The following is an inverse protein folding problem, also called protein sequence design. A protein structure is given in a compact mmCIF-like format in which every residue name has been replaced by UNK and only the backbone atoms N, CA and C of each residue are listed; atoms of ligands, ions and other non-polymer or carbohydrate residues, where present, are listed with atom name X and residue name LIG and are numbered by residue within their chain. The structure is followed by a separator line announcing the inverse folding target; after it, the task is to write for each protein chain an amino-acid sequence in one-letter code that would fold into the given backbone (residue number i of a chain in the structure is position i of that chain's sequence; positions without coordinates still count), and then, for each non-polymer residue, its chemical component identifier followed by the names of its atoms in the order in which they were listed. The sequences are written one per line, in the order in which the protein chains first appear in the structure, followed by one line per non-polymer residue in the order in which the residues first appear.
data_IF_824275439237
#
_entry.id   IF_824275439237
#
_cell.length_a   1.000
_cell.length_b   1.000
_cell.length_c   1.000
_cell.angle_alpha   90.00
_cell.angle_beta   90.00
_cell.angle_gamma   90.00
#
_symmetry.space_group_name_H-M   'P 1'
#
loop_
_entity.id
_entity.type
_entity.pdbx_description
1 polymer ?
#
# COMPACT_ATOMS: atom_id res chain seq x y z
N UNK A 1 -52.97 -57.79 20.30
CA UNK A 1 -51.39 -56.99 20.41
C UNK A 1 -50.47 -57.39 19.24
N UNK A 2 -50.73 -58.11 18.10
CA UNK A 2 -50.00 -57.94 16.99
C UNK A 2 -50.29 -56.97 16.12
N UNK A 3 -51.47 -56.23 15.94
CA UNK A 3 -51.89 -55.21 14.96
C UNK A 3 -51.60 -53.85 15.60
N UNK A 4 -51.17 -53.26 16.69
CA UNK A 4 -50.55 -52.09 17.38
C UNK A 4 -48.49 -52.15 16.44
N UNK A 5 -47.88 -53.33 16.90
CA UNK A 5 -46.92 -53.56 16.12
C UNK A 5 -46.80 -53.14 15.12
N UNK A 6 -47.34 -53.70 13.89
CA UNK A 6 -47.31 -53.08 12.48
C UNK A 6 -47.32 -51.61 11.91
N UNK A 7 -48.87 -51.14 12.90
CA UNK A 7 -48.96 -49.37 12.80
C UNK A 7 -47.67 -49.04 13.17
N UNK A 8 -46.75 -49.01 14.76
CA UNK A 8 -45.84 -48.64 15.22
C UNK A 8 -44.62 -48.87 13.60
N UNK A 9 -44.44 -49.86 13.52
CA UNK A 9 -43.44 -50.19 12.49
C UNK A 9 -43.04 -49.61 11.28
N UNK A 10 -44.47 -49.45 10.34
CA UNK A 10 -44.40 -48.60 9.21
C UNK A 10 -44.72 -46.70 9.74
N UNK A 11 -45.46 -46.60 10.95
CA UNK A 11 -44.67 -45.07 11.17
C UNK A 11 -43.29 -45.17 11.42
N UNK A 12 -42.80 -45.82 12.16
CA UNK A 12 -41.11 -45.71 12.28
C UNK A 12 -40.54 -45.99 11.40
N UNK A 13 -40.74 -47.05 9.86
CA UNK A 13 -40.52 -46.85 8.73
C UNK A 13 -40.88 -45.58 7.93
N UNK A 14 -41.62 -44.81 8.36
CA UNK A 14 -42.11 -43.79 7.27
C UNK A 14 -41.28 -42.21 7.64
N UNK A 15 -41.06 -42.41 9.23
CA UNK A 15 -40.32 -41.35 10.02
C UNK A 15 -38.67 -41.81 9.40
N UNK A 16 -38.40 -42.89 9.63
CA UNK A 16 -36.73 -43.22 9.04
C UNK A 16 -36.55 -42.73 7.54
N UNK A 17 -37.99 -42.94 6.76
CA UNK A 17 -37.46 -42.78 5.10
C UNK A 17 -37.71 -41.03 4.83
N UNK A 18 -38.71 -40.56 6.10
CA UNK A 18 -38.30 -38.78 5.91
C UNK A 18 -37.18 -38.45 6.92
N UNK A 19 -35.84 -38.69 7.22
CA UNK A 19 -35.06 -38.42 8.12
C UNK A 19 -33.96 -38.84 7.32
N UNK A 20 -34.08 -39.24 5.90
CA UNK A 20 -32.76 -39.38 4.70
C UNK A 20 -32.58 -38.79 3.40
N UNK A 21 -34.17 -37.59 3.97
CA UNK A 21 -33.63 -36.64 2.53
C UNK A 21 -32.68 -35.12 3.21
N UNK A 22 -31.16 -35.20 3.37
CA UNK A 22 -30.44 -34.06 3.13
C UNK A 22 -31.31 -33.48 1.86
N UNK A 23 -32.34 -32.54 2.35
CA UNK A 23 -32.43 -31.52 1.01
C UNK A 23 -31.77 -30.75 0.55
N UNK A 24 -30.95 -31.57 -0.66
CA UNK A 24 -30.69 -30.33 -1.54
C UNK A 24 -30.27 -29.08 -1.27
N UNK A 25 -29.70 -28.03 -0.49
CA UNK A 25 -30.01 -26.72 -0.09
C UNK A 25 -29.28 -26.07 -0.84
N UNK A 26 -29.45 -26.29 -2.23
CA UNK A 26 -29.07 -25.73 -3.60
C UNK A 26 -30.10 -24.05 -3.46
N UNK A 27 -29.21 -22.97 -3.94
CA UNK A 27 -30.37 -21.92 -3.94
C UNK A 27 -30.99 -22.07 -5.44
N UNK A 28 -32.35 -21.92 -5.84
CA UNK A 28 -32.42 -21.70 -7.12
C UNK A 28 -32.19 -21.21 -8.27
N UNK A 29 -31.30 -20.38 -8.26
CA UNK A 29 -30.55 -19.46 -9.02
C UNK A 29 -28.85 -20.17 -8.89
N UNK A 30 -28.77 -21.58 -8.82
CA UNK A 30 -27.62 -21.34 -8.70
C UNK A 30 -27.42 -23.21 -8.97
N UNK A 31 -26.68 -24.03 -9.55
CA UNK A 31 -26.47 -25.17 -9.78
C UNK A 31 -25.31 -26.00 -8.79
N UNK A 32 -25.81 -26.99 -8.15
CA UNK A 32 -24.84 -27.35 -6.95
C UNK A 32 -24.21 -28.87 -7.28
N UNK A 33 -23.24 -29.57 -7.19
CA UNK A 33 -22.36 -30.40 -7.87
C UNK A 33 -22.19 -31.29 -5.87
N UNK A 34 -22.73 -32.46 -6.01
CA UNK A 34 -22.81 -33.04 -4.79
C UNK A 34 -21.96 -34.66 -4.55
N UNK A 35 -20.69 -34.24 -4.37
CA UNK A 35 -20.04 -35.78 -4.35
C UNK A 35 -19.44 -36.04 -2.91
N UNK A 36 -19.60 -37.37 -2.28
CA UNK A 36 -18.87 -37.89 -1.24
C UNK A 36 -17.68 -36.88 -0.46
N UNK A 37 -16.89 -36.28 -1.60
CA UNK A 37 -15.68 -35.61 -0.99
C UNK A 37 -15.54 -33.82 -1.46
N UNK A 38 -16.90 -33.50 -2.47
CA UNK A 38 -16.54 -32.27 -2.59
C UNK A 38 -17.73 -31.54 -2.70
N UNK A 39 -18.73 -30.71 -2.49
CA UNK A 39 -19.49 -29.51 -2.72
C UNK A 39 -19.21 -28.25 -3.34
N UNK A 40 -19.57 -28.14 -4.82
CA UNK A 40 -19.25 -27.35 -5.43
C UNK A 40 -21.19 -26.34 -5.66
N UNK A 41 -21.17 -25.20 -5.34
CA UNK A 41 -22.36 -24.05 -5.77
C UNK A 41 -21.63 -23.36 -6.80
N UNK A 42 -22.17 -23.32 -7.68
CA UNK A 42 -22.31 -22.38 -9.02
C UNK A 42 -23.29 -21.88 -9.13
N UNK A 43 -23.12 -20.19 -8.95
CA UNK A 43 -24.33 -19.26 -9.45
C UNK A 43 -23.48 -18.04 -10.29
N UNK A 44 -23.79 -18.75 -11.60
CA UNK A 44 -23.60 -17.98 -12.42
C UNK A 44 -24.15 -17.03 -13.29
N UNK A 45 -24.01 -15.79 -13.74
CA UNK A 45 -24.60 -14.81 -14.97
C UNK A 45 -26.12 -14.95 -14.67
N UNK A 46 -26.63 -15.08 -13.44
CA UNK A 46 -27.91 -14.91 -12.98
C UNK A 46 -28.68 -13.67 -12.36
N UNK A 47 -28.01 -12.61 -12.71
CA UNK A 47 -28.09 -11.41 -12.18
C UNK A 47 -28.36 -10.97 -10.78
N UNK A 48 -27.84 -11.68 -9.93
CA UNK A 48 -27.88 -11.82 -7.87
C UNK A 48 -27.38 -10.66 -7.94
N UNK A 49 -28.21 -9.79 -7.28
CA UNK A 49 -27.97 -8.08 -6.39
C UNK A 49 -26.85 -8.25 -5.11
N UNK A 50 -27.39 -10.05 -4.50
CA UNK A 50 -26.95 -10.59 -3.04
C UNK A 50 -26.49 -11.64 -3.40
N UNK A 51 -25.69 -12.21 -1.88
CA UNK A 51 -25.00 -13.46 -1.94
C UNK A 51 -26.58 -14.68 -2.05
N UNK A 52 -26.65 -16.00 -2.87
CA UNK A 52 -27.91 -16.31 -2.66
C UNK A 52 -28.17 -17.28 -1.30
N UNK A 53 -29.17 -17.47 -0.87
CA UNK A 53 -29.25 -18.73 0.69
C UNK A 53 -30.41 -18.99 0.24
N UNK A 54 -30.27 -20.14 0.83
CA UNK A 54 -29.13 -20.88 1.71
C UNK A 54 -28.43 -21.43 0.87
N UNK A 55 -26.94 -21.86 1.45
CA UNK A 55 -25.50 -22.47 0.54
C UNK A 55 -25.77 -23.60 1.32
N UNK A 56 -25.36 -24.70 0.24
CA UNK A 56 -25.21 -25.98 1.16
C UNK A 56 -24.22 -25.84 2.08
N UNK A 57 -24.47 -26.34 3.58
CA UNK A 57 -23.43 -26.32 4.29
C UNK A 57 -21.89 -26.83 4.36
N UNK A 58 -21.54 -27.64 3.52
CA UNK A 58 -20.55 -28.24 3.78
C UNK A 58 -19.69 -27.77 2.00
N UNK A 59 -20.33 -26.78 1.55
CA UNK A 59 -19.16 -26.12 0.24
C UNK A 59 -17.73 -25.41 0.71
N UNK A 60 -17.13 -26.61 -0.25
CA UNK A 60 -16.19 -26.63 -0.50
C UNK A 60 -15.38 -25.36 -1.60
N UNK A 61 -16.27 -25.10 -2.92
CA UNK A 61 -15.97 -24.32 -3.30
C UNK A 61 -17.08 -23.66 -3.96
N UNK A 62 -17.44 -22.11 -4.01
CA UNK A 62 -18.43 -21.50 -4.35
C UNK A 62 -18.08 -20.62 -5.38
N UNK A 63 -18.90 -20.31 -6.65
CA UNK A 63 -18.89 -19.60 -7.55
C UNK A 63 -19.97 -18.67 -7.40
N UNK A 64 -19.99 -17.71 -7.42
CA UNK A 64 -21.24 -16.33 -7.68
C UNK A 64 -20.06 -15.73 -8.81
N UNK A 65 -20.25 -15.79 -9.65
CA UNK A 65 -20.01 -15.06 -11.14
C UNK A 65 -20.40 -14.19 -11.81
N UNK A 66 -20.21 -13.25 -12.32
CA UNK A 66 -21.10 -12.64 -13.52
C UNK A 66 -22.35 -12.20 -12.94
N UNK A 67 -22.56 -11.39 -11.62
CA UNK A 67 -23.68 -11.06 -11.24
C UNK A 67 -23.58 -9.44 -10.89
N UNK A 68 -24.53 -8.87 -9.85
CA UNK A 68 -24.77 -7.43 -10.25
C UNK A 68 -24.48 -7.32 -8.78
N UNK A 69 -23.59 -7.77 -7.87
CA UNK A 69 -23.76 -7.51 -6.32
C UNK A 69 -22.50 -6.45 -6.59
N UNK A 70 -22.89 -5.48 -5.18
CA UNK A 70 -22.26 -4.00 -5.69
C UNK A 70 -21.62 -4.34 -4.44
N UNK A 71 -21.89 -4.72 -3.31
CA UNK A 71 -21.59 -4.34 -1.17
C UNK A 71 -21.61 -5.64 -0.89
N UNK A 72 -20.48 -6.12 -0.42
CA UNK A 72 -20.10 -7.35 0.69
C UNK A 72 -20.57 -6.67 1.94
N UNK A 73 -21.29 -6.81 2.67
CA UNK A 73 -21.93 -6.28 4.15
C UNK A 73 -21.15 -7.78 4.53
N UNK A 74 -21.22 -7.71 6.05
CA UNK A 74 -21.06 -8.28 7.36
C UNK A 74 -22.43 -9.60 7.32
N UNK A 75 -23.31 -9.28 6.92
CA UNK A 75 -24.47 -10.24 6.73
C UNK A 75 -24.63 -10.67 5.23
N UNK A 76 -23.46 -10.47 4.47
CA UNK A 76 -23.68 -11.13 3.86
C UNK A 76 -23.88 -12.77 3.33
N UNK A 77 -22.79 -13.30 4.08
CA UNK A 77 -22.50 -14.64 4.38
C UNK A 77 -23.20 -14.86 6.26
N UNK A 78 -24.52 -15.20 5.60
CA UNK A 78 -25.38 -15.69 6.84
C UNK A 78 -25.26 -16.31 7.39
N UNK A 79 -24.41 -17.63 6.92
CA UNK A 79 -24.53 -19.08 7.75
C UNK A 79 -22.35 -19.33 7.48
N UNK A 80 -22.05 -19.74 8.51
CA UNK A 80 -20.86 -20.46 8.76
C UNK A 80 -20.44 -21.09 7.55
N UNK A 81 -19.62 -21.02 6.82
CA UNK A 81 -19.39 -21.63 5.59
C UNK A 81 -17.73 -22.48 6.32
N UNK A 82 -17.42 -23.33 7.25
CA UNK A 82 -16.60 -23.95 7.61
C UNK A 82 -15.72 -24.63 6.71
N UNK A 83 -15.81 -25.39 5.60
CA UNK A 83 -15.36 -26.25 4.52
C UNK A 83 -14.93 -25.24 3.68
N UNK A 84 -15.35 -24.12 3.25
CA UNK A 84 -15.36 -23.50 2.08
C UNK A 84 -13.88 -22.89 2.34
N UNK A 85 -13.23 -23.29 1.00
CA UNK A 85 -11.72 -23.34 0.70
C UNK A 85 -11.42 -22.40 -0.25
N UNK A 86 -12.33 -22.12 -1.00
CA UNK A 86 -12.35 -20.98 -2.44
C UNK A 86 -13.58 -20.75 -2.70
N UNK A 87 -13.63 -19.07 -2.83
CA UNK A 87 -14.49 -18.11 -3.08
C UNK A 87 -14.04 -17.21 -4.44
N UNK A 88 -15.05 -17.35 -5.33
CA UNK A 88 -15.28 -17.08 -7.07
C UNK A 88 -15.91 -15.22 -6.51
N UNK A 89 -15.87 -14.87 -6.84
CA UNK A 89 -16.82 -13.45 -6.53
C UNK A 89 -16.36 -12.56 -8.06
N UNK A 90 -15.96 -13.02 -8.97
CA UNK A 90 -14.97 -12.25 -10.17
C UNK A 90 -16.33 -11.94 -11.15
N UNK A 91 -15.99 -10.73 -11.69
CA UNK A 91 -17.00 -10.27 -12.65
C UNK A 91 -18.50 -9.88 -12.08
N UNK A 92 -18.37 -9.23 -10.81
CA UNK A 92 -19.05 -8.74 -10.06
C UNK A 92 -19.46 -7.00 -10.12
N UNK A 93 -20.09 -6.40 -9.44
CA UNK A 93 -20.26 -4.82 -9.48
C UNK A 93 -19.35 -4.46 -8.09
N UNK A 94 -18.91 -5.33 -7.58
CA UNK A 94 -18.23 -5.34 -5.94
C UNK A 94 -17.66 -4.15 -5.77
N UNK A 95 -17.91 -2.62 -5.21
CA UNK A 95 -17.72 -1.59 -5.02
C UNK A 95 -16.88 -1.41 -3.45
N UNK A 96 -17.83 -2.29 -2.32
CA UNK A 96 -17.57 -1.86 -1.45
C UNK A 96 -17.08 -3.46 -0.11
N UNK A 97 -16.81 -3.34 0.40
CA UNK A 97 -15.89 -4.63 1.36
C UNK A 97 -16.13 -3.99 2.50
N UNK A 98 -17.10 -4.70 3.54
CA UNK A 98 -17.55 -3.49 4.93
C UNK A 98 -16.18 -4.95 6.02
N UNK A 99 -15.99 -4.52 6.93
CA UNK A 99 -15.25 -5.31 8.17
C UNK A 99 -16.47 -6.41 8.15
N UNK A 100 -15.53 -7.89 8.72
CA UNK A 100 -15.54 -9.24 8.85
C UNK A 100 -16.61 -9.86 8.09
N UNK A 101 -16.32 -9.22 6.63
CA UNK A 101 -17.19 -10.17 5.40
C UNK A 101 -17.05 -11.69 5.23
N UNK A 102 -15.86 -11.73 5.14
CA UNK A 102 -14.94 -13.04 5.17
C UNK A 102 -14.54 -13.75 6.61
N UNK A 103 -15.25 -13.25 7.87
CA UNK A 103 -14.69 -14.09 9.16
C UNK A 103 -15.36 -15.53 9.32
N UNK A 104 -16.68 -15.69 8.51
CA UNK A 104 -17.50 -16.56 7.92
C UNK A 104 -16.88 -18.01 7.71
N UNK A 105 -15.94 -18.01 6.97
CA UNK A 105 -15.31 -18.97 6.59
C UNK A 105 -13.51 -19.35 6.59
N UNK A 106 -13.35 -19.82 7.87
CA UNK A 106 -12.33 -20.08 9.10
C UNK A 106 -11.25 -20.78 7.82
N UNK A 107 -11.55 -21.31 6.63
CA UNK A 107 -10.61 -22.09 5.81
C UNK A 107 -10.54 -21.75 4.41
N UNK A 108 -10.93 -20.40 4.37
CA UNK A 108 -10.38 -19.86 2.71
C UNK A 108 -9.34 -19.46 2.46
N UNK A 109 -9.22 -20.16 1.70
CA UNK A 109 -7.65 -20.42 1.38
C UNK A 109 -7.35 -19.73 -0.43
N UNK A 110 -8.52 -19.46 -0.89
CA UNK A 110 -8.70 -19.04 -2.13
C UNK A 110 -9.81 -17.50 -2.52
N UNK A 111 -9.12 -16.55 -1.98
CA UNK A 111 -10.27 -15.30 -2.59
C UNK A 111 -10.00 -14.85 -4.35
N UNK A 112 -11.41 -14.59 -5.48
CA UNK A 112 -11.11 -14.09 -6.37
C UNK A 112 -11.88 -12.85 -6.34
N UNK A 113 -11.53 -11.61 -6.84
CA UNK A 113 -12.19 -10.91 -6.32
C UNK A 113 -11.98 -9.80 -8.35
N UNK A 114 -11.14 -10.56 -9.16
CA UNK A 114 -11.17 -10.33 -10.25
C UNK A 114 -11.93 -9.39 -10.98
N UNK A 115 -12.11 -8.45 -11.75
CA UNK A 115 -13.01 -7.91 -12.64
C UNK A 115 -14.55 -7.12 -12.28
N UNK A 116 -13.91 -6.77 -10.55
CA UNK A 116 -15.51 -5.95 -9.92
C UNK A 116 -14.34 -4.28 -10.07
N UNK A 117 -15.02 -3.12 -9.31
CA UNK A 117 -15.28 -1.85 -9.13
C UNK A 117 -14.70 -1.44 -7.56
N UNK A 118 -13.59 -2.07 -7.13
CA UNK A 118 -13.74 -2.12 -5.96
C UNK A 118 -12.45 -0.39 -5.48
N UNK A 119 -13.81 0.20 -4.37
CA UNK A 119 -13.13 1.51 -4.15
C UNK A 119 -12.84 1.65 -2.24
N UNK A 120 -13.89 1.17 -2.16
CA UNK A 120 -13.45 0.45 0.03
C UNK A 120 -13.15 -0.64 -0.19
N UNK A 121 -12.32 -1.39 0.71
CA UNK A 121 -11.95 -2.51 1.23
C UNK A 121 -11.21 -1.82 2.57
N UNK A 122 -11.92 -2.14 3.91
CA UNK A 122 -12.03 -2.81 5.24
C UNK A 122 -10.74 -3.65 4.83
N UNK A 123 -9.93 -3.31 6.11
CA UNK A 123 -8.52 -3.90 6.90
C UNK A 123 -8.99 -5.25 7.14
N UNK A 124 -10.05 -4.48 8.23
CA UNK A 124 -11.23 -5.68 8.91
C UNK A 124 -11.68 -6.68 8.39
N UNK A 125 -12.00 -6.85 6.97
CA UNK A 125 -12.78 -7.70 6.33
C UNK A 125 -12.27 -8.97 6.48
N UNK A 126 -10.77 -9.55 6.69
CA UNK A 126 -10.65 -10.76 7.16
C UNK A 126 -10.66 -10.83 8.77
N UNK A 127 -10.70 -12.53 9.10
CA UNK A 127 -10.36 -12.50 10.80
C UNK A 127 -8.61 -12.39 11.13
N UNK A 128 -8.00 -12.02 12.05
CA UNK A 128 -6.75 -11.96 12.13
C UNK A 128 -5.79 -13.14 11.91
N UNK A 129 -6.48 -14.66 11.92
CA UNK A 129 -6.21 -15.72 12.05
C UNK A 129 -6.34 -16.02 10.86
N UNK A 130 -6.76 -15.76 9.92
CA UNK A 130 -7.19 -16.19 7.96
C UNK A 130 -5.82 -16.99 7.62
N UNK A 131 -6.38 -17.92 6.99
CA UNK A 131 -5.68 -18.75 6.00
C UNK A 131 -5.18 -18.39 4.68
N UNK A 132 -5.56 -17.12 4.24
CA UNK A 132 -6.10 -16.83 2.51
C UNK A 132 -4.51 -17.14 2.61
N UNK A 133 -4.36 -17.95 1.19
CA UNK A 133 -3.07 -18.35 0.65
C UNK A 133 -3.14 -17.45 -0.88
N UNK A 134 -4.16 -17.19 -1.80
CA UNK A 134 -4.22 -16.35 -3.03
C UNK A 134 -5.06 -15.32 -3.04
N UNK A 135 -4.42 -13.98 -2.90
CA UNK A 135 -5.77 -13.19 -3.34
C UNK A 135 -5.54 -12.50 -5.07
N UNK A 136 -6.78 -12.55 -5.59
CA UNK A 136 -7.19 -12.13 -6.86
C UNK A 136 -7.66 -10.89 -6.80
N UNK A 137 -6.98 -9.86 -6.93
CA UNK A 137 -7.69 -8.36 -7.34
C UNK A 137 -7.61 -7.56 -8.64
N UNK A 138 -7.08 -8.38 -9.89
CA UNK A 138 -6.99 -8.47 -11.24
C UNK A 138 -8.49 -7.45 -11.67
N UNK A 139 -7.70 -6.50 -12.64
CA UNK A 139 -9.61 -5.69 -13.49
C UNK A 139 -10.10 -5.33 -12.10
N UNK A 140 -9.79 -5.03 -10.85
CA UNK A 140 -10.88 -4.50 -9.51
C UNK A 140 -10.84 -3.31 -8.78
N UNK A 141 -9.65 -2.51 -9.21
CA UNK A 141 -9.48 -1.38 -8.68
C UNK A 141 -10.00 -0.40 -9.82
N UNK A 142 -11.19 0.04 -9.18
CA UNK A 142 -11.66 1.34 -10.01
C UNK A 142 -11.06 2.68 -10.93
N UNK A 143 -10.51 3.14 -9.67
CA UNK A 143 -9.23 4.29 -10.04
C UNK A 143 -8.21 4.10 -9.23
N UNK A 144 -6.84 4.10 -10.08
CA UNK A 144 -5.18 4.16 -9.09
C UNK A 144 -5.07 4.82 -8.06
N UNK A 145 -6.43 5.95 -7.72
CA UNK A 145 -6.18 6.66 -6.62
C UNK A 145 -6.58 5.81 -5.54
N UNK A 146 -7.36 4.84 -5.66
CA UNK A 146 -7.54 4.01 -4.38
C UNK A 146 -6.68 3.01 -3.94
N UNK A 147 -5.65 3.30 -4.81
CA UNK A 147 -4.20 2.13 -4.43
C UNK A 147 -3.67 1.98 -2.73
N UNK A 148 -3.87 3.20 -2.15
CA UNK A 148 -3.62 3.02 -0.76
C UNK A 148 -4.92 2.52 0.24
N UNK A 149 -6.08 3.01 -0.10
CA UNK A 149 -6.77 1.44 0.09
C UNK A 149 -6.52 0.12 0.49
N UNK A 150 -6.11 -0.28 -0.97
CA UNK A 150 -5.58 -1.77 -0.91
C UNK A 150 -4.04 -2.07 -0.52
N UNK A 151 -3.48 -0.65 0.06
CA UNK A 151 -2.25 -0.97 0.67
C UNK A 151 -2.33 -0.86 2.10
N UNK A 152 -3.48 -0.58 2.70
CA UNK A 152 -3.78 -0.51 3.86
C UNK A 152 -4.36 -1.59 4.36
N UNK A 153 -5.45 -2.37 3.34
CA UNK A 153 -5.63 -4.21 3.30
C UNK A 153 -4.61 -4.84 3.51
N UNK A 154 -3.47 -4.77 2.54
CA UNK A 154 -2.13 -5.88 2.46
C UNK A 154 -1.46 -5.65 3.68
N UNK A 155 -1.27 -4.22 4.64
CA UNK A 155 -0.72 -3.78 5.61
C UNK A 155 -1.27 -3.98 6.75
N UNK A 156 -2.13 -4.56 6.66
CA UNK A 156 -3.32 -4.39 8.52
C UNK A 156 -3.88 -5.85 8.40
N UNK A 157 -4.44 -6.28 7.05
CA UNK A 157 -4.98 -7.73 7.29
C UNK A 157 -4.47 -8.83 7.49
N UNK A 158 -3.34 -9.22 7.84
CA UNK A 158 -2.40 -9.93 8.47
C UNK A 158 -2.71 -10.81 7.57
N UNK A 159 -1.95 -11.15 6.92
CA UNK A 159 -2.43 -11.56 5.18
C UNK A 159 -0.64 -12.54 5.55
N UNK A 160 -0.40 -13.80 6.36
CA UNK A 160 0.90 -14.21 7.21
C UNK A 160 1.00 -15.21 6.14
N UNK A 161 0.07 -16.44 5.53
CA UNK A 161 -0.25 -17.22 4.72
C UNK A 161 -0.39 -17.20 3.42
N UNK A 162 -0.26 -15.67 3.48
CA UNK A 162 -0.36 -15.74 1.66
C UNK A 162 0.79 -15.43 0.60
N UNK A 163 0.32 -16.09 -0.59
CA UNK A 163 1.56 -16.99 -1.07
C UNK A 163 1.53 -16.19 -2.56
N UNK A 164 0.55 -15.94 -3.11
CA UNK A 164 -0.13 -15.24 -4.31
C UNK A 164 -0.85 -14.21 -4.20
N UNK A 165 -0.53 -12.80 -4.98
CA UNK A 165 -0.87 -11.98 -4.94
C UNK A 165 -0.83 -11.16 -6.50
N UNK A 166 -2.44 -11.38 -7.10
CA UNK A 166 -2.86 -10.84 -8.10
C UNK A 166 -3.43 -9.50 -8.10
N UNK A 167 -2.69 -8.70 -9.11
CA UNK A 167 -3.10 -6.91 -8.73
C UNK A 167 -2.79 -6.74 -10.41
N UNK A 168 -3.16 -7.40 -11.47
CA UNK A 168 -2.59 -7.36 -12.58
C UNK A 168 -4.16 -6.27 -13.68
N UNK A 169 -3.39 -5.37 -14.44
CA UNK A 169 -5.07 -4.89 -15.40
C UNK A 169 -5.38 -3.99 -13.97
N UNK A 170 -4.97 -2.65 -13.01
CA UNK A 170 -5.57 -2.17 -12.72
C UNK A 170 -5.09 -0.39 -12.92
N UNK A 171 -4.49 -0.44 -13.80
CA UNK A 171 -4.28 1.03 -14.17
C UNK A 171 -3.16 1.59 -13.18
N UNK A 172 -2.43 1.27 -12.43
CA UNK A 172 -1.67 1.00 -11.18
C UNK A 172 -0.52 2.18 -12.13
N UNK A 173 -0.13 3.53 -11.77
CA UNK A 173 0.51 4.33 -11.62
C UNK A 173 2.33 4.16 -10.90
N UNK A 174 1.65 3.80 -9.62
CA UNK A 174 3.15 3.87 -8.67
C UNK A 174 2.82 2.92 -7.42
N UNK A 175 3.19 2.12 -6.36
CA UNK A 175 3.25 1.46 -5.70
C UNK A 175 4.06 1.69 -4.67
N UNK A 176 2.61 2.39 -3.19
CA UNK A 176 3.14 2.65 -2.19
C UNK A 176 4.50 1.95 -1.24
N UNK A 177 4.85 3.10 -0.72
CA UNK A 177 6.43 2.26 0.40
C UNK A 177 5.80 1.52 1.12
N UNK A 178 6.21 0.31 1.27
CA UNK A 178 6.06 -0.40 2.49
C UNK A 178 4.28 -1.29 1.80
N UNK A 179 4.21 -1.70 1.33
CA UNK A 179 2.72 -2.08 0.54
C UNK A 179 2.92 -3.26 0.90
N UNK A 180 3.62 -4.07 0.37
CA UNK A 180 3.62 -5.57 0.80
C UNK A 180 4.56 -6.10 2.06
N UNK A 181 5.17 -4.97 2.58
CA UNK A 181 6.28 -5.04 3.74
C UNK A 181 5.81 -6.47 4.93
N UNK A 182 4.41 -6.50 5.09
CA UNK A 182 3.57 -7.45 5.97
C UNK A 182 3.06 -8.71 5.42
N UNK A 183 3.64 -9.29 4.03
CA UNK A 183 3.16 -10.07 3.37
C UNK A 183 4.23 -11.40 3.55
N UNK A 184 4.67 -12.13 4.81
CA UNK A 184 6.28 -12.62 4.83
C UNK A 184 6.68 -14.10 4.39
N UNK A 185 5.73 -14.55 3.06
CA UNK A 185 5.22 -15.83 2.48
C UNK A 185 4.89 -15.75 1.05
N UNK A 186 4.95 -14.11 0.98
CA UNK A 186 4.49 -13.86 -0.77
C UNK A 186 5.75 -14.28 -1.33
N UNK A 187 5.09 -15.28 -2.46
CA UNK A 187 5.95 -16.00 -3.60
C UNK A 187 5.85 -15.45 -4.85
N UNK A 188 4.58 -15.07 -5.37
CA UNK A 188 3.75 -14.78 -6.66
C UNK A 188 3.20 -13.44 -6.41
N UNK A 189 3.74 -12.60 -7.24
CA UNK A 189 3.56 -11.24 -7.78
C UNK A 189 3.68 -10.71 -8.85
N UNK A 190 1.82 -10.52 -9.58
CA UNK A 190 1.73 -10.44 -10.78
C UNK A 190 1.00 -8.76 -10.67
N UNK A 191 1.99 -7.94 -11.43
CA UNK A 191 1.53 -6.66 -11.91
C UNK A 191 1.53 -6.23 -13.25
N UNK A 192 1.61 -7.26 -13.76
CA UNK A 192 1.35 -6.89 -15.17
C UNK A 192 -0.04 -6.18 -15.84
N UNK A 193 0.10 -5.60 -17.09
CA UNK A 193 -0.26 -4.55 -17.70
C UNK A 193 -0.92 -3.67 -16.66
N UNK A 194 -0.03 -2.67 -16.40
CA UNK A 194 -0.25 -1.73 -15.53
C UNK A 194 0.08 -0.07 -15.82
N UNK A 195 0.42 0.75 -14.96
CA UNK A 195 0.99 2.01 -15.74
C UNK A 195 2.09 2.37 -14.63
N UNK A 196 2.93 1.21 -14.29
CA UNK A 196 3.44 1.71 -13.28
C UNK A 196 4.71 2.45 -14.04
N UNK A 197 5.49 3.63 -13.34
CA UNK A 197 6.56 4.35 -14.23
C UNK A 197 7.74 3.82 -13.39
N UNK A 198 8.08 3.70 -12.14
CA UNK A 198 9.36 3.09 -11.62
C UNK A 198 8.97 2.76 -10.31
N UNK A 199 9.74 1.46 -9.50
CA UNK A 199 9.78 0.52 -8.81
C UNK A 199 10.21 1.04 -7.69
N UNK A 200 9.34 1.96 -6.81
CA UNK A 200 9.98 2.89 -5.76
C UNK A 200 11.02 1.67 -4.67
N UNK A 201 12.56 2.71 -4.12
CA UNK A 201 13.09 1.75 -2.81
C UNK A 201 12.00 1.42 -1.96
N UNK A 202 12.00 0.38 -1.51
CA UNK A 202 11.45 -0.55 -0.37
C UNK A 202 9.98 -1.26 -1.06
N UNK A 203 9.62 -0.64 -1.65
CA UNK A 203 8.38 -1.35 -2.58
C UNK A 203 7.98 -3.30 -2.26
N UNK A 204 9.73 -3.39 -2.68
CA UNK A 204 9.64 -4.88 -2.15
C UNK A 204 10.63 -5.34 -1.36
N UNK A 205 10.68 -4.19 -0.24
CA UNK A 205 11.68 -5.12 0.79
C UNK A 205 10.66 -5.94 1.29
N UNK A 206 12.06 -6.96 2.24
CA UNK A 206 11.51 -8.12 2.82
C UNK A 206 10.98 -8.85 1.90
N UNK A 207 10.26 -8.95 0.85
CA UNK A 207 9.66 -10.29 -0.16
C UNK A 207 10.80 -11.07 -0.97
N UNK A 208 10.10 -11.94 -0.18
CA UNK A 208 11.06 -13.05 -1.26
C UNK A 208 10.44 -13.69 -2.12
N UNK A 209 10.23 -13.13 -2.88
CA UNK A 209 9.68 -12.92 -4.02
C UNK A 209 10.27 -14.87 -4.78
N UNK A 210 9.44 -15.75 -5.59
CA UNK A 210 10.30 -16.40 -6.38
C UNK A 210 9.74 -15.92 -7.71
N UNK A 211 8.44 -15.57 -8.21
CA UNK A 211 7.64 -14.67 -9.49
C UNK A 211 7.57 -13.93 -9.36
N UNK A 212 7.94 -12.55 -9.95
CA UNK A 212 8.04 -11.16 -10.38
C UNK A 212 7.62 -10.36 -11.44
N UNK A 213 6.16 -9.97 -11.76
CA UNK A 213 5.92 -10.02 -12.78
C UNK A 213 5.71 -8.30 -13.45
N UNK A 214 6.24 -8.12 -14.10
CA UNK A 214 6.25 -6.36 -14.13
C UNK A 214 6.35 -6.50 -16.09
N UNK A 215 5.14 -7.23 -16.73
CA UNK A 215 5.09 -7.09 -17.99
C UNK A 215 4.08 -5.95 -18.38
N UNK A 216 4.31 -5.21 -19.42
CA UNK A 216 2.97 -4.36 -19.85
C UNK A 216 3.00 -2.93 -18.85
N UNK A 217 4.26 -2.75 -18.69
CA UNK A 217 3.96 -1.61 -17.43
C UNK A 217 4.47 -0.32 -17.90
N UNK A 218 5.00 0.71 -17.66
CA UNK A 218 5.34 1.94 -18.11
C UNK A 218 7.20 2.51 -17.71
N UNK A 219 7.28 1.01 -17.06
CA UNK A 219 9.38 1.30 -16.31
C UNK A 219 10.05 2.28 -17.73
N UNK A 220 10.58 3.01 -17.41
CA UNK A 220 12.11 3.75 -17.47
C UNK A 220 13.09 3.43 -17.39
N UNK A 221 13.20 2.55 -16.37
CA UNK A 221 14.93 2.29 -15.57
C UNK A 221 14.39 1.43 -14.39
N UNK A 222 15.28 0.60 -13.69
CA UNK A 222 15.27 -0.10 -12.42
C UNK A 222 16.59 0.84 -11.95
N UNK A 223 15.75 1.71 -10.59
CA UNK A 223 17.34 2.19 -9.73
C UNK A 223 17.76 1.07 -9.28
N UNK A 224 19.47 1.33 -9.15
CA UNK A 224 19.99 0.92 -7.85
C UNK A 224 19.73 0.01 -6.92
N UNK A 225 19.08 1.34 -6.31
CA UNK A 225 18.40 0.21 -4.63
C UNK A 225 17.28 -0.94 -5.12
N UNK A 226 16.38 -1.33 -6.24
CA UNK A 226 15.63 -1.92 -6.82
C UNK A 226 16.71 -3.06 -7.63
N UNK A 227 17.59 -2.67 -8.29
CA UNK A 227 18.44 -3.80 -8.90
C UNK A 227 19.44 -4.73 -7.34
N UNK A 228 19.91 -3.93 -6.38
CA UNK A 228 20.35 -4.42 -5.20
C UNK A 228 19.09 -5.32 -4.53
N UNK A 229 18.16 -4.88 -4.69
CA UNK A 229 17.08 -6.03 -3.48
C UNK A 229 16.49 -6.70 -4.50
N UNK A 230 16.71 -6.90 -5.45
CA UNK A 230 16.51 -8.09 -7.00
C UNK A 230 17.57 -9.28 -6.76
N UNK A 231 18.96 -8.90 -6.35
CA UNK A 231 20.50 -9.36 -6.76
C UNK A 231 20.19 -10.32 -5.05
N UNK A 232 19.63 -9.85 -4.35
CA UNK A 232 19.22 -10.86 -2.86
C UNK A 232 18.60 -11.95 -2.94
N UNK A 233 17.84 -12.41 -4.05
CA UNK A 233 17.10 -13.22 -4.52
C UNK A 233 17.49 -13.85 -6.10
N UNK A 234 18.51 -14.22 -5.70
CA UNK A 234 19.01 -14.67 -7.58
C UNK A 234 18.14 -15.81 -7.88
N UNK A 235 17.37 -16.82 -7.02
CA UNK A 235 15.76 -17.54 -7.91
C UNK A 235 14.99 -17.13 -8.09
N UNK A 236 14.93 -15.82 -8.07
CA UNK A 236 13.38 -14.91 -8.64
C UNK A 236 13.60 -14.85 -9.73
N UNK A 237 12.01 -15.28 -10.40
CA UNK A 237 11.67 -15.12 -11.91
C UNK A 237 11.23 -14.06 -11.97
N UNK A 238 11.88 -12.60 -12.96
CA UNK A 238 11.28 -11.55 -13.22
C UNK A 238 11.09 -11.68 -15.01
N UNK A 239 9.65 -10.78 -15.09
CA UNK A 239 9.37 -11.00 -16.65
C UNK A 239 9.18 -9.26 -16.71
N UNK A 240 9.65 -8.66 -17.74
CA UNK A 240 9.97 -6.94 -17.51
C UNK A 240 9.68 -6.72 -19.22
N UNK A 241 9.15 -7.28 -20.31
CA UNK A 241 8.72 -7.07 -21.50
C UNK A 241 7.29 -6.02 -21.62
N UNK A 242 7.41 -5.20 -22.77
CA UNK A 242 6.26 -4.76 -22.82
C UNK A 242 6.28 -2.98 -22.02
N UNK A 243 7.74 -3.41 -21.45
CA UNK A 243 7.90 -1.49 -21.01
C UNK A 243 8.54 -0.63 -21.56
N UNK A 244 8.58 0.71 -21.38
CA UNK A 244 8.89 1.57 -22.05
C UNK A 244 9.97 2.55 -21.69
N UNK A 245 11.44 1.29 -21.59
CA UNK A 245 12.50 1.46 -21.36
C UNK A 245 13.50 2.81 -22.04
N UNK A 246 13.71 3.79 -21.39
CA UNK A 246 14.64 4.74 -21.89
C UNK A 246 15.62 4.56 -21.92
N UNK A 247 16.40 4.27 -23.16
CA UNK A 247 17.66 4.16 -23.65
C UNK A 247 18.55 5.27 -23.55
N UNK A 248 19.01 6.05 -22.04
CA UNK A 248 19.97 6.89 -22.40
C UNK A 248 21.21 7.26 -20.98
N UNK A 249 22.21 7.73 -20.70
CA UNK A 249 22.98 7.25 -19.78
C UNK A 249 22.76 6.66 -18.58
N UNK A 250 21.14 6.93 -17.96
CA UNK A 250 20.77 6.39 -16.77
C UNK A 250 20.28 5.03 -16.54
N UNK A 251 20.28 4.77 -17.66
CA UNK A 251 19.86 3.38 -17.59
C UNK A 251 21.01 2.36 -17.59
N UNK A 252 22.17 3.01 -17.77
CA UNK A 252 23.79 1.98 -17.82
C UNK A 252 23.86 0.58 -16.92
N UNK A 253 23.30 1.04 -15.60
CA UNK A 253 23.52 0.39 -14.22
C UNK A 253 22.35 -0.79 -14.78
N UNK A 254 21.31 -0.78 -15.18
CA UNK A 254 19.84 -1.54 -15.22
C UNK A 254 20.41 -2.27 -16.83
N UNK A 255 21.42 -1.87 -17.32
CA UNK A 255 22.20 -2.83 -19.02
C UNK A 255 23.12 -3.40 -18.02
N UNK A 256 23.87 -3.41 -17.62
CA UNK A 256 25.35 -4.07 -16.74
C UNK A 256 24.66 -5.22 -15.80
N UNK A 257 23.39 -4.82 -14.51
CA UNK A 257 22.66 -5.85 -14.44
C UNK A 257 22.18 -6.97 -15.24
N UNK A 258 21.33 -6.35 -16.64
CA UNK A 258 20.62 -7.31 -16.97
C UNK A 258 21.75 -8.40 -18.10
N UNK A 259 23.14 -7.91 -18.37
CA UNK A 259 23.83 -8.53 -19.08
C UNK A 259 24.08 -9.47 -18.31
N UNK A 260 24.18 -9.74 -16.57
CA UNK A 260 25.22 -10.74 -16.13
C UNK A 260 23.67 -11.58 -15.01
N UNK A 261 22.37 -10.76 -15.26
CA UNK A 261 21.36 -11.72 -14.16
C UNK A 261 20.68 -12.54 -15.13
N UNK A 262 20.53 -13.76 -15.05
CA UNK A 262 19.40 -14.95 -14.92
C UNK A 262 18.13 -14.82 -14.95
N UNK A 263 17.58 -13.98 -13.73
CA UNK A 263 16.82 -13.79 -13.10
C UNK A 263 15.61 -13.31 -14.29
N UNK A 264 16.12 -12.33 -15.09
CA UNK A 264 15.33 -12.10 -16.23
C UNK A 264 14.99 -12.85 -17.36
N UNK A 265 14.05 -13.49 -17.05
CA UNK A 265 12.90 -14.37 -17.99
C UNK A 265 12.88 -13.88 -19.63
N UNK A 266 12.54 -13.02 -19.90
CA UNK A 266 12.41 -12.19 -21.00
C UNK A 266 13.54 -11.32 -21.39
N UNK A 267 14.69 -11.55 -21.02
CA UNK A 267 15.59 -10.52 -20.83
C UNK A 267 15.84 -9.91 -22.50
N UNK A 268 15.68 -10.98 -23.36
CA UNK A 268 16.08 -10.96 -24.72
C UNK A 268 14.87 -10.51 -25.80
N UNK A 269 13.94 -9.72 -25.40
CA UNK A 269 12.59 -9.11 -25.55
C UNK A 269 11.99 -7.19 -25.42
N UNK A 270 13.62 -7.48 -24.96
CA UNK A 270 13.55 -5.92 -23.38
C UNK A 270 13.85 -5.28 -24.93
N UNK A 271 13.40 -3.90 -25.40
CA UNK A 271 13.70 -2.98 -26.19
C UNK A 271 13.49 -1.75 -25.79
N UNK A 272 14.09 -0.85 -26.15
CA UNK A 272 14.26 0.70 -25.81
C UNK A 272 13.17 1.65 -26.99
N UNK A 273 12.10 2.25 -25.98
CA UNK A 273 11.24 3.01 -26.28
C UNK A 273 11.67 3.98 -26.77
N UNK A 274 12.36 4.77 -26.10
CA UNK A 274 13.27 6.03 -26.20
C UNK A 274 14.17 6.02 -26.25
N UNK A 275 15.36 7.17 -26.54
CA UNK A 275 14.72 8.45 -27.41
C UNK A 275 14.26 7.52 -29.07
N UNK A 276 13.64 8.12 -29.94
CA UNK A 276 13.39 7.61 -31.23
C UNK A 276 14.01 6.90 -32.03
N UNK A 277 15.37 7.84 -31.74
CA UNK A 277 16.65 6.82 -32.91
C UNK A 277 17.01 5.39 -32.14
N UNK A 278 16.38 4.92 -31.33
CA UNK A 278 16.84 3.58 -30.45
C UNK A 278 16.00 3.37 -30.64
N UNK A 279 14.79 3.54 -30.72
CA UNK A 279 13.14 2.78 -30.53
C UNK A 279 13.05 1.37 -31.68
N UNK A 280 12.90 0.49 -30.63
CA UNK A 280 12.59 -1.05 -31.27
C UNK A 280 14.06 -1.57 -31.01
N UNK A 281 15.25 -1.19 -30.54
CA UNK A 281 16.67 -1.70 -30.55
C UNK A 281 16.91 -2.55 -29.14
N UNK A 282 17.53 -3.38 -29.29
CA UNK A 282 17.45 -4.56 -27.78
C UNK A 282 18.46 -3.93 -27.27
N UNK A 283 17.53 -4.22 -25.52
CA UNK A 283 18.52 -3.58 -24.84
C UNK A 283 19.99 -4.07 -24.51
N UNK A 284 20.07 -5.88 -24.27
CA UNK A 284 21.47 -6.30 -24.65
C UNK A 284 22.19 -6.23 -25.60
N UNK A 285 22.07 -5.69 -26.77
CA UNK A 285 22.96 -5.15 -27.71
C UNK A 285 23.40 -3.94 -27.45
N UNK A 286 23.23 -3.23 -26.94
CA UNK A 286 23.25 -1.64 -26.46
C UNK A 286 24.99 -1.26 -25.78
N UNK A 287 25.85 -0.65 -26.43
CA UNK A 287 26.89 -0.14 -25.83
C UNK A 287 27.13 1.14 -25.15
N UNK A 288 27.73 1.39 -24.24
CA UNK A 288 27.95 2.47 -23.39
C UNK A 288 28.22 3.71 -24.50
N UNK A 289 28.57 3.51 -25.76
CA UNK A 289 29.43 4.81 -26.42
C UNK A 289 27.73 5.35 -27.41
N UNK A 290 26.48 4.16 -27.07
CA UNK A 290 25.18 4.41 -28.19
C UNK A 290 24.60 5.39 -27.20
N UNK A 291 24.52 5.50 -25.54
CA UNK A 291 23.59 6.07 -24.49
C UNK A 291 23.97 7.74 -24.70
N UNK A 292 25.20 8.26 -25.51
CA UNK A 292 25.49 9.47 -25.53
C UNK A 292 26.05 10.07 -23.87
N UNK A 293 26.15 8.61 -22.65
CA UNK A 293 27.13 9.37 -21.81
C UNK A 293 28.00 10.14 -21.89
N UNK A 294 27.83 11.69 -22.25
CA UNK A 294 29.10 12.42 -22.09
C UNK A 294 28.60 12.69 -20.62
N UNK A 295 29.55 12.70 -20.04
CA UNK A 295 29.76 13.05 -18.62
C UNK A 295 28.98 14.71 -18.24
N UNK A 296 28.32 14.01 -17.77
CA UNK A 296 27.58 15.68 -16.66
C UNK A 296 28.47 16.30 -16.03
N UNK A 297 29.79 16.39 -16.23
CA UNK A 297 30.44 17.61 -15.07
C UNK A 297 29.34 18.93 -14.96
N UNK A 298 28.19 19.32 -15.97
CA UNK A 298 27.23 20.18 -16.10
C UNK A 298 26.30 20.46 -15.31
N UNK A 299 25.82 18.94 -14.41
CA UNK A 299 24.97 19.56 -13.57
C UNK A 299 25.58 20.10 -12.08
N UNK A 300 27.24 19.57 -11.89
CA UNK A 300 27.65 19.91 -10.70
C UNK A 300 28.01 21.34 -10.76
N UNK A 301 28.10 21.94 -12.12
CA UNK A 301 28.51 23.04 -12.97
C UNK A 301 27.51 23.81 -12.43
N UNK A 302 26.57 23.61 -12.44
CA UNK A 302 24.95 24.33 -12.51
C UNK A 302 24.27 24.21 -10.57
N UNK A 303 24.51 23.43 -10.09
CA UNK A 303 24.28 23.42 -9.03
C UNK A 303 25.23 24.53 -7.69
N UNK A 304 26.63 24.35 -8.42
CA UNK A 304 28.03 25.46 -8.02
C UNK A 304 27.74 26.85 -8.24
N UNK A 305 27.59 26.63 -9.38
CA UNK A 305 26.82 28.02 -9.57
C UNK A 305 25.65 28.95 -9.10
N UNK A 306 24.55 27.53 -8.72
CA UNK A 306 23.78 28.53 -7.67
C UNK A 306 23.98 28.90 -5.78
N UNK A 307 25.48 27.62 -5.76
CA UNK A 307 25.59 28.21 -4.19
C UNK A 307 26.34 29.60 -4.21
N UNK A 308 27.38 29.62 -5.16
CA UNK A 308 28.42 30.90 -5.43
C UNK A 308 27.50 31.91 -5.66
N UNK A 309 26.06 32.08 -6.18
CA UNK A 309 25.58 33.19 -6.22
C UNK A 309 24.62 33.43 -5.00
N UNK A 310 23.92 32.12 -4.42
CA UNK A 310 23.77 32.37 -3.10
C UNK A 310 24.70 33.53 -1.71
N UNK A 311 26.35 32.50 -1.58
CA UNK A 311 26.98 33.01 -1.29
C UNK A 311 27.54 34.42 -1.56
N UNK A 312 27.70 34.71 -2.61
CA UNK A 312 28.07 36.49 -3.16
C UNK A 312 26.31 37.33 -2.43
N UNK A 313 25.22 36.75 -3.00
CA UNK A 313 24.50 37.45 -2.12
C UNK A 313 24.48 37.48 -0.84
N UNK A 314 24.52 36.67 0.13
CA UNK A 314 24.96 36.41 1.80
C UNK A 314 26.05 37.96 1.87
N UNK A 315 27.10 37.59 1.03
CA UNK A 315 28.33 38.30 1.49
C UNK A 315 28.16 39.82 1.50
N UNK A 316 26.95 39.95 0.40
CA UNK A 316 26.95 41.60 -0.17
C UNK A 316 25.56 41.91 1.25
N UNK A 317 24.63 41.16 1.57
CA UNK A 317 23.88 41.84 2.72
C UNK A 317 24.90 42.18 4.21
N UNK A 318 25.48 41.05 4.26
CA UNK A 318 26.42 41.31 5.22
C UNK A 318 27.53 42.71 5.15
N UNK A 319 27.83 42.81 4.04
CA UNK A 319 28.51 43.93 4.16
C UNK A 319 28.29 45.49 3.96
N UNK A 320 26.20 45.29 3.74
CA UNK A 320 25.88 46.32 3.87
C UNK A 320 25.38 46.40 5.21
N UNK A 321 24.99 45.23 5.62
CA UNK A 321 24.63 45.87 7.01
C UNK A 321 25.75 46.05 8.06
N UNK A 322 27.05 45.82 8.00
CA UNK A 322 28.21 46.26 8.60
C UNK A 322 28.08 47.75 8.11
N UNK A 323 27.63 48.28 6.80
CA UNK A 323 27.80 49.76 6.97
C UNK A 323 27.28 50.30 7.45
N UNK A 324 25.76 49.65 7.03
CA UNK A 324 24.80 50.83 7.96
C UNK A 324 24.92 50.75 9.42
N UNK A 325 25.82 49.67 10.09
CA UNK A 325 25.84 49.82 11.68
C UNK A 325 27.39 50.63 11.63
N UNK A 326 28.23 51.27 10.46
CA UNK A 326 29.66 51.95 10.57
C UNK A 326 28.73 53.03 10.54
N UNK A 327 27.97 53.49 9.33
CA UNK A 327 27.31 54.63 9.45
C UNK A 327 26.80 55.16 10.69
N UNK A 328 25.87 54.22 11.50
CA UNK A 328 25.37 54.27 12.47
C UNK A 328 25.58 54.43 13.90
N UNK A 329 27.21 53.89 13.93
CA UNK A 329 28.17 53.83 15.37
C UNK A 329 27.52 55.12 15.98
N UNK A 330 27.99 56.25 15.54
CA UNK A 330 28.09 57.22 17.20
C UNK A 330 26.19 57.28 17.79
N UNK A 331 25.44 56.97 16.80
CA UNK A 331 23.69 57.12 17.25
C UNK A 331 23.61 55.85 18.30
N UNK A 332 24.35 54.51 17.30
CA UNK A 332 24.17 53.44 18.65
C UNK A 332 25.02 53.10 19.56
N UNK A 333 25.88 54.23 19.85
CA UNK A 333 26.94 53.93 20.88
C UNK A 333 26.08 55.01 21.78
N UNK A 334 25.45 56.34 21.41
CA UNK A 334 24.77 57.35 22.03
C UNK A 334 23.51 56.68 22.39
N UNK A 335 22.79 55.68 22.18
CA UNK A 335 21.74 54.80 22.37
C UNK A 335 22.21 53.94 23.40
N UNK A 336 23.09 53.25 23.12
CA UNK A 336 23.53 52.30 24.24
C UNK A 336 24.18 52.81 25.72
N UNK A 337 24.83 54.06 25.80
CA UNK A 337 25.27 54.88 27.05
C UNK A 337 23.53 55.38 27.36
N UNK A 338 22.71 56.04 26.47
CA UNK A 338 21.58 56.62 27.35
C UNK A 338 20.45 55.22 28.23
N UNK A 339 20.19 54.17 27.13
CA UNK A 339 19.63 52.94 27.90
C UNK A 339 20.50 52.33 29.16
N UNK A 340 22.23 52.28 28.92
CA UNK A 340 22.16 52.07 30.18
C UNK A 340 22.42 53.41 31.69
N UNK A 341 22.28 54.57 31.32
CA UNK A 341 21.82 55.30 32.41
C UNK A 341 20.58 55.21 33.08
N UNK A 342 19.70 54.91 31.74
CA UNK A 342 18.12 55.01 31.99
C UNK A 342 18.29 53.45 32.69
N UNK A 343 18.74 52.46 32.63
CA UNK A 343 18.80 51.08 33.41
C UNK A 343 18.87 50.98 34.97
N UNK A 344 20.14 52.05 35.04
CA UNK A 344 21.29 52.66 36.36
C UNK A 344 20.55 53.64 37.13
N UNK A 345 20.00 54.39 36.77
CA UNK A 345 18.46 55.35 37.38
C UNK A 345 17.87 54.16 37.76
N UNK A 346 17.31 53.66 37.26
CA UNK A 346 16.04 52.52 37.68
C UNK A 346 16.61 51.53 38.62
N UNK A 347 17.33 50.77 38.22
CA UNK A 347 18.28 49.98 39.66
C UNK A 347 18.27 51.04 40.82
N UNK A 348 18.94 52.46 40.93
CA UNK A 348 19.46 53.19 41.99
C UNK A 348 17.97 53.59 42.89
N UNK A 349 17.05 53.52 41.79
CA UNK A 349 15.59 53.60 42.21
C UNK A 349 15.39 52.18 43.05
N UNK A 350 14.83 51.38 42.26
CA UNK A 350 15.22 50.34 43.51
C UNK A 350 15.93 50.45 44.65
N UNK A 351 16.84 50.29 44.55
CA UNK A 351 18.16 50.44 45.77
C UNK A 351 17.21 51.39 46.92
N UNK A 352 17.29 52.71 47.05
CA UNK A 352 16.54 53.33 47.42
C UNK A 352 15.23 53.18 48.15
N UNK A 353 14.68 52.48 47.51
CA UNK A 353 13.30 52.07 47.66
C UNK A 353 13.44 51.00 48.67
N UNK A 354 14.23 50.13 48.38
CA UNK A 354 14.69 48.81 49.45
C UNK A 354 15.44 49.14 51.03
N UNK A 355 16.29 50.24 50.74
CA UNK A 355 16.86 50.57 51.95
C UNK A 355 15.94 51.33 52.98
N UNK A 356 14.72 52.22 52.20
CA UNK A 356 13.86 52.95 53.07
C UNK A 356 12.78 51.97 53.63
N UNK A 357 12.73 50.54 52.83
CA UNK A 357 11.42 49.75 53.50
C UNK A 357 12.15 48.93 54.52
N UNK A 358 13.57 48.87 54.16
CA UNK A 358 14.43 48.29 55.51
C UNK A 358 15.31 48.92 57.10
N UNK A 359 14.98 50.12 56.92
CA UNK A 359 15.32 51.35 58.23
C UNK A 359 14.12 50.36 59.14
N UNK A 360 15.15 50.41 60.32
CA UNK A 360 14.24 49.42 61.54
C UNK A 360 13.73 50.98 61.98
N UNK A 361 14.20 52.10 61.93
CA UNK A 361 13.79 53.40 62.65
C UNK A 361 12.16 53.39 62.30
N UNK A 362 11.98 52.86 60.96
CA UNK A 362 10.21 53.50 60.53
C UNK A 362 9.79 52.34 60.98
N UNK A 363 10.19 51.16 61.13
CA UNK A 363 8.89 50.44 61.36
C UNK A 363 8.37 50.43 62.88
N UNK A 364 9.44 51.03 63.55
CA UNK A 364 8.94 51.51 65.08
C UNK A 364 8.36 53.27 64.94
N UNK A 365 8.08 53.56 63.85
CA UNK A 365 7.03 55.14 63.40
C UNK A 365 5.35 54.32 63.51
N UNK A 366 5.76 53.27 62.99
CA UNK A 366 3.84 52.58 62.83
C UNK A 366 3.33 52.33 63.63
N UNK A 367 3.89 51.97 65.00
CA UNK A 367 3.43 51.73 66.11
C UNK A 367 2.92 52.69 66.96
N UNK A 368 3.06 53.89 67.06
CA UNK A 368 2.94 55.41 67.98
C UNK A 368 2.28 56.56 67.42
N UNK A 369 1.42 56.59 66.32
CA UNK A 369 0.62 57.18 65.70
C UNK A 369 -0.59 57.27 65.69
N UNK A 370 -1.18 56.90 66.42
CA UNK A 370 -2.93 57.13 66.89
C UNK A 370 -2.48 58.57 68.30
N UNK A 371 -2.24 59.18 67.66
CA UNK A 371 -3.12 60.48 68.17
C UNK A 371 -2.72 61.85 67.72
#
# INVERSE_FOLDING_TARGET
TLNHLRFGLVVFLHVLVITSSQANTCPEKCVCSISERTTIAKCVNNGLSAIPYPLPANVKTLFITGNNISHLTGDSFQQTLEQLTYLNLSGNKIEQIDPKVFTNMPRLGQLDLSNNRIFRFSAEAFSADNVLQQLNLSSSIFNSSYIEEISNVLRIGTFLNLTTLELSYNDLVYLPEGMFSNLPNLKNLDLRNNSIVSVKRGALKNQRLENLDLRENSLKELSNDTLNELDLHPDIKILLAGNSWLCNCNIEDFLLWLQKSESVLDKQDLVCAFPENLRNTRLLQMNASELQCTFSEDMKGVLQTSYVFLGIVLALIGVIFLLVLYLNRKGIKKWLYNIRDACRDHMEGYHYRYEINTDPRLTNLSLNSEV
#
